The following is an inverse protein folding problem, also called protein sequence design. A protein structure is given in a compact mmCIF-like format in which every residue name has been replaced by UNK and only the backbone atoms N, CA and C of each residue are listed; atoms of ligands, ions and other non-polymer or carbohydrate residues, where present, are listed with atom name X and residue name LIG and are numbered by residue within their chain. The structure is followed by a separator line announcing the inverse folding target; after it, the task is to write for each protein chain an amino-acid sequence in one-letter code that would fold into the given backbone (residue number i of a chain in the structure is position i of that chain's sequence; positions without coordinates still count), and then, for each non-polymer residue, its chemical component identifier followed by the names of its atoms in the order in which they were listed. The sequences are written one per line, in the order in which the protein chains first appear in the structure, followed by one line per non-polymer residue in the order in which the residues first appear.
data_IF_685074534600
#
_entry.id   IF_685074534600
#
_cell.length_a   1.000
_cell.length_b   1.000
_cell.length_c   1.000
_cell.angle_alpha   90.00
_cell.angle_beta   90.00
_cell.angle_gamma   90.00
#
_symmetry.space_group_name_H-M   'P 1'
#
loop_
_entity.id
_entity.type
_entity.pdbx_description
1 polymer ?
#
# COMPACT_ATOMS: atom_id res chain seq x y z
N UNK A 1 -10.08 -3.13 4.43
CA UNK A 1 -9.16 -3.08 3.84
C UNK A 1 -7.61 -2.66 5.33
N UNK A 2 -6.89 -2.82 5.52
CA UNK A 2 -5.79 -2.85 5.78
C UNK A 2 -4.52 -2.48 5.47
N UNK A 3 -3.60 -1.51 5.04
CA UNK A 3 -2.25 -0.91 4.18
C UNK A 3 -1.69 -0.61 5.52
N UNK A 4 -0.22 -0.81 4.88
CA UNK A 4 0.80 -0.29 5.74
C UNK A 4 1.51 0.23 4.76
N UNK A 5 1.86 1.45 5.36
CA UNK A 5 2.14 2.28 4.64
C UNK A 5 3.78 2.44 4.68
N UNK A 6 4.70 2.53 4.14
CA UNK A 6 6.16 2.12 4.48
C UNK A 6 7.26 3.49 3.82
N UNK A 7 7.54 4.86 4.55
CA UNK A 7 7.99 5.65 3.96
C UNK A 7 9.62 5.21 4.85
N UNK A 8 10.42 4.72 3.38
CA UNK A 8 11.71 3.89 3.37
C UNK A 8 12.96 5.47 4.06
N UNK A 9 13.72 5.26 4.71
CA UNK A 9 14.88 6.23 5.34
C UNK A 9 15.62 5.27 5.42
N UNK A 10 16.94 5.83 6.19
CA UNK A 10 18.73 5.19 5.83
C UNK A 10 18.63 5.02 7.16
N UNK A 11 17.76 5.60 8.13
CA UNK A 11 18.27 5.99 9.80
C UNK A 11 17.24 5.94 10.08
N UNK A 12 16.08 6.23 9.74
CA UNK A 12 14.42 6.17 10.00
C UNK A 12 13.72 5.44 9.42
N UNK A 13 13.36 3.94 9.21
CA UNK A 13 12.47 3.39 8.18
C UNK A 13 11.13 4.37 9.03
N UNK A 14 9.72 5.06 8.18
CA UNK A 14 8.79 5.27 9.33
C UNK A 14 7.45 3.88 8.82
N UNK A 15 6.56 3.59 9.50
CA UNK A 15 5.49 3.02 9.43
C UNK A 15 4.52 3.49 9.62
N UNK A 16 3.28 3.00 9.05
CA UNK A 16 2.19 3.02 9.10
C UNK A 16 0.76 2.22 9.08
N UNK A 17 -0.14 1.82 9.95
CA UNK A 17 -0.87 0.93 9.75
C UNK A 17 -2.58 1.52 9.69
N UNK A 18 -2.66 1.59 8.73
CA UNK A 18 -4.21 2.39 8.07
C UNK A 18 -5.21 1.05 8.22
N UNK A 19 -6.28 1.28 8.44
CA UNK A 19 -7.26 0.53 8.14
C UNK A 19 -8.56 1.20 7.53
N UNK A 20 -9.44 0.73 6.84
CA UNK A 20 -10.56 1.37 5.84
C UNK A 20 -11.61 0.66 6.86
N UNK A 21 -12.20 0.88 7.42
CA UNK A 21 -13.80 0.44 8.30
C UNK A 21 -14.72 0.88 7.26
N UNK A 22 -16.03 -0.05 6.47
CA UNK A 22 -17.09 0.04 6.33
C UNK A 22 -18.10 0.25 7.33
N UNK A 23 -19.02 1.37 7.27
CA UNK A 23 -19.87 1.88 7.99
C UNK A 23 -21.01 0.89 7.39
N UNK A 24 -21.28 0.14 8.39
CA UNK A 24 -22.36 -1.15 7.92
C UNK A 24 -24.01 -0.03 8.18
N UNK A 25 -24.09 1.65 8.64
CA UNK A 25 -24.91 1.89 8.48
C UNK A 25 -25.85 2.29 6.95
N UNK A 26 -26.80 1.76 6.94
CA UNK A 26 -27.73 1.79 5.81
C UNK A 26 -28.26 3.24 5.09
N UNK A 27 -27.30 4.35 5.51
CA UNK A 27 -27.47 6.24 4.99
C UNK A 27 -26.61 5.80 3.99
N UNK A 28 -26.36 6.04 3.09
CA UNK A 28 -26.30 5.92 1.76
C UNK A 28 -25.27 7.47 1.31
N UNK A 29 -24.75 7.97 2.70
CA UNK A 29 -23.27 8.68 2.14
C UNK A 29 -22.12 8.48 3.12
N UNK A 30 -21.69 7.89 2.13
CA UNK A 30 -19.80 7.43 2.53
C UNK A 30 -19.39 7.80 3.64
N UNK A 31 -19.88 7.33 4.58
CA UNK A 31 -18.72 7.36 6.22
C UNK A 31 -17.55 6.44 6.52
N UNK A 32 -16.93 5.86 4.86
CA UNK A 32 -15.65 5.23 5.35
C UNK A 32 -15.17 5.39 6.23
N UNK A 33 -14.74 4.88 7.70
CA UNK A 33 -13.87 5.81 8.65
C UNK A 33 -12.49 5.14 8.31
N UNK A 34 -11.50 6.08 8.29
CA UNK A 34 -9.91 5.61 8.54
C UNK A 34 -9.22 5.63 10.07
N UNK A 35 -8.81 4.66 9.99
CA UNK A 35 -8.00 4.21 11.31
C UNK A 35 -7.06 3.99 11.44
N UNK A 36 -5.86 4.50 11.91
CA UNK A 36 -5.08 4.43 12.47
C UNK A 36 -4.62 2.92 13.51
N UNK A 37 -4.45 2.17 13.07
CA UNK A 37 -4.08 0.62 14.18
C UNK A 37 -2.69 1.10 14.67
N UNK A 38 -1.21 1.02 14.13
CA UNK A 38 -0.28 1.76 14.77
C UNK A 38 0.39 2.88 13.95
N UNK A 39 1.52 3.25 14.36
CA UNK A 39 2.29 4.13 13.67
C UNK A 39 3.81 4.26 14.33
N UNK A 40 4.88 4.55 13.68
CA UNK A 40 6.11 4.63 14.46
C UNK A 40 7.22 4.78 13.58
N UNK A 41 8.14 4.69 14.04
CA UNK A 41 9.82 4.47 12.87
C UNK A 41 10.53 3.20 13.62
N UNK A 42 11.34 2.45 12.37
CA UNK A 42 12.13 1.40 12.91
C UNK A 42 13.44 2.53 12.78
N UNK A 43 13.84 2.44 13.69
CA UNK A 43 15.41 3.34 13.95
C UNK A 43 16.54 2.43 14.03
N UNK A 44 17.52 2.61 13.14
CA UNK A 44 19.04 1.98 12.95
C UNK A 44 20.06 2.79 12.89
N UNK A 45 21.08 2.68 13.77
CA UNK A 45 21.96 3.52 14.23
C UNK A 45 22.68 3.47 12.75
N UNK A 46 23.36 4.89 12.67
CA UNK A 46 24.08 5.35 10.89
C UNK A 46 25.23 5.35 11.38
N UNK A 47 26.15 4.71 12.43
CA UNK A 47 27.47 4.03 12.90
C UNK A 47 27.57 2.47 12.14
N UNK A 48 26.16 1.98 12.65
CA UNK A 48 26.85 0.64 11.92
C UNK A 48 26.67 0.43 10.72
N UNK A 49 27.41 -1.23 10.06
CA UNK A 49 27.22 -1.42 8.48
C UNK A 49 26.29 -1.78 7.68
N UNK A 50 25.91 -1.20 6.56
CA UNK A 50 24.95 -1.39 5.90
C UNK A 50 23.71 -2.45 6.04
N UNK A 51 24.98 -3.45 6.01
CA UNK A 51 24.45 -5.18 6.09
C UNK A 51 23.36 -4.87 7.28
N UNK A 52 24.45 -4.50 8.57
CA UNK A 52 23.37 -4.28 9.59
C UNK A 52 22.26 -3.93 10.09
N UNK A 53 22.19 -2.64 9.05
CA UNK A 53 21.00 -1.68 9.11
C UNK A 53 19.85 -2.25 8.36
N UNK A 54 20.38 -2.82 7.03
CA UNK A 54 19.69 -3.67 6.34
C UNK A 54 18.52 -4.69 7.32
N UNK A 55 19.29 -5.40 7.90
CA UNK A 55 18.95 -6.92 8.15
C UNK A 55 17.93 -6.60 9.60
N UNK A 56 18.31 -5.16 10.28
CA UNK A 56 17.36 -5.25 11.68
C UNK A 56 15.94 -3.86 10.46
N UNK A 57 15.98 -3.31 9.66
CA UNK A 57 15.12 -2.98 8.81
C UNK A 57 14.02 -4.21 8.64
N UNK A 58 14.59 -4.91 8.06
CA UNK A 58 13.94 -6.12 7.43
C UNK A 58 13.42 -7.07 8.10
N UNK A 59 13.98 -7.47 9.59
CA UNK A 59 13.64 -8.33 10.99
C UNK A 59 12.50 -7.00 11.30
N UNK A 60 12.41 -5.66 11.77
CA UNK A 60 10.89 -5.39 11.84
C UNK A 60 9.98 -4.98 11.61
N UNK A 61 10.54 -4.77 9.76
CA UNK A 61 8.91 -4.70 8.65
C UNK A 61 8.12 -6.25 9.14
N UNK A 62 9.08 -7.19 8.95
CA UNK A 62 8.34 -8.40 8.95
C UNK A 62 7.57 -8.94 10.24
N UNK A 63 8.14 -8.48 11.33
CA UNK A 63 7.17 -7.94 12.54
C UNK A 63 5.65 -7.48 12.68
N UNK A 64 6.47 -6.71 11.93
CA UNK A 64 5.07 -5.72 11.94
C UNK A 64 4.31 -6.28 10.66
N UNK A 65 4.29 -7.06 9.82
CA UNK A 65 3.23 -7.77 8.37
C UNK A 65 2.81 -8.55 9.64
N UNK A 66 3.61 -10.05 10.32
CA UNK A 66 2.95 -10.90 10.94
C UNK A 66 2.42 -10.69 11.94
N UNK A 67 2.67 -9.32 12.55
CA UNK A 67 1.45 -9.04 14.03
C UNK A 67 0.34 -7.86 13.45
N UNK A 68 0.13 -7.32 12.43
CA UNK A 68 -0.57 -6.34 12.04
C UNK A 68 -1.31 -7.20 10.64
N UNK A 69 -0.76 -7.81 9.95
CA UNK A 69 -1.73 -8.48 9.01
C UNK A 69 -2.17 -7.37 7.94
N UNK A 70 -1.51 -6.72 7.11
CA UNK A 70 -2.29 -6.01 6.24
C UNK A 70 -2.41 -6.69 5.03
N UNK A 71 -3.35 -6.29 4.58
CA UNK A 71 -3.55 -6.64 2.47
C UNK A 71 -3.18 -6.42 1.64
N UNK A 72 -2.26 -5.31 2.05
CA UNK A 72 -1.43 -4.55 0.89
C UNK A 72 -0.29 -3.61 2.23
N UNK A 73 0.84 -3.41 0.84
CA UNK A 73 2.15 -2.29 0.92
C UNK A 73 1.98 -1.35 0.20
N UNK A 74 2.20 -0.57 0.91
CA UNK A 74 1.75 0.95 -0.04
C UNK A 74 4.14 1.56 0.32
N UNK A 75 4.66 2.36 -0.86
CA UNK A 75 5.78 2.76 -0.56
C UNK A 75 5.97 3.89 -1.32
N UNK A 76 6.32 4.77 -0.86
CA UNK A 76 6.95 6.23 -2.12
C UNK A 76 7.99 5.63 -2.28
N UNK A 77 7.90 6.16 -3.59
CA UNK A 77 8.85 6.05 -5.08
C UNK A 77 9.75 7.44 -5.22
N UNK A 78 10.63 7.14 -5.49
CA UNK A 78 11.78 8.12 -5.01
C UNK A 78 12.37 8.38 -6.75
N UNK A 79 11.84 9.56 -6.87
CA UNK A 79 12.52 10.19 -8.26
C UNK A 79 13.50 10.58 -8.33
N UNK A 80 14.14 11.05 -7.10
CA UNK A 80 14.66 12.24 -7.00
C UNK A 80 16.03 12.38 -6.26
N UNK A 81 16.99 11.44 -6.24
CA UNK A 81 17.87 12.22 -4.96
C UNK A 81 19.25 12.98 -5.43
N UNK A 82 19.23 14.18 -4.69
CA UNK A 82 20.03 14.99 -5.58
C UNK A 82 21.68 14.67 -5.41
N UNK A 83 22.20 13.03 -4.46
CA UNK A 83 23.54 12.98 -4.12
C UNK A 83 22.86 11.32 -4.53
N UNK A 84 23.69 11.07 -5.71
CA UNK A 84 23.01 9.22 -5.94
C UNK A 84 24.51 8.54 -5.31
N UNK A 85 24.86 8.48 -4.44
CA UNK A 85 25.16 7.95 -2.93
C UNK A 85 24.19 7.58 -2.10
N UNK A 86 23.20 9.05 -1.92
CA UNK A 86 22.45 8.64 -0.74
C UNK A 86 21.18 7.82 -1.57
N UNK A 87 21.08 8.41 -2.89
CA UNK A 87 19.93 7.43 -3.41
C UNK A 87 20.57 5.70 -3.62
N UNK A 88 21.66 5.60 -3.81
CA UNK A 88 22.04 4.21 -3.55
C UNK A 88 21.45 3.76 -1.83
N UNK A 89 21.69 4.22 -1.27
CA UNK A 89 21.32 3.68 0.39
C UNK A 89 20.12 3.46 0.45
N UNK A 90 19.52 4.71 -0.05
CA UNK A 90 17.86 4.54 0.06
C UNK A 90 17.17 3.42 -0.64
N UNK A 91 17.60 3.36 -2.05
CA UNK A 91 17.28 2.18 -2.86
C UNK A 91 17.66 0.84 -2.19
N UNK A 92 18.58 0.67 -1.63
CA UNK A 92 19.01 -0.83 -0.57
C UNK A 92 17.97 -0.61 0.08
N UNK A 93 17.79 0.06 1.11
CA UNK A 93 16.26 0.53 2.09
C UNK A 93 15.10 0.01 1.83
N UNK A 94 14.89 0.46 0.59
CA UNK A 94 13.89 0.24 -0.36
C UNK A 94 13.61 -1.54 -0.95
N UNK A 95 14.95 -2.14 -1.47
CA UNK A 95 14.31 -2.91 -1.89
C UNK A 95 14.44 -4.16 -0.89
N UNK A 96 14.55 -4.00 0.46
CA UNK A 96 14.35 -4.82 1.84
C UNK A 96 13.14 -4.34 1.88
N UNK A 97 12.28 -2.97 2.13
CA UNK A 97 11.08 -3.49 2.13
C UNK A 97 10.09 -4.12 1.26
N UNK A 98 10.25 -3.71 -0.10
CA UNK A 98 9.64 -4.78 -1.03
C UNK A 98 9.64 -6.18 -1.19
N UNK A 99 10.98 -6.38 -0.63
CA UNK A 99 11.57 -8.06 -0.27
C UNK A 99 10.71 -8.42 0.26
N UNK A 100 10.43 -8.05 1.78
CA UNK A 100 9.87 -7.86 3.33
C UNK A 100 8.27 -8.03 2.88
N UNK A 101 7.11 -7.06 2.12
CA UNK A 101 6.47 -7.44 1.53
C UNK A 101 5.62 -8.52 0.66
N UNK A 102 7.17 -8.41 -0.33
CA UNK A 102 6.44 -9.63 -1.53
C UNK A 102 7.12 -11.66 -0.88
N UNK A 103 8.25 -11.36 0.39
CA UNK A 103 8.38 -12.67 0.75
C UNK A 103 6.61 -13.34 1.85
N UNK A 104 5.95 -12.06 1.73
CA UNK A 104 4.90 -12.29 3.04
C UNK A 104 3.74 -12.63 1.77
N UNK A 105 3.65 -12.44 0.56
CA UNK A 105 2.76 -12.72 -0.43
C UNK A 105 2.05 -11.60 -0.56
N UNK A 106 1.99 -10.31 0.08
CA UNK A 106 1.51 -9.11 -0.36
C UNK A 106 2.00 -8.18 -1.48
N UNK A 107 1.09 -7.33 -1.95
CA UNK A 107 1.18 -6.71 -3.02
C UNK A 107 2.06 -5.17 -2.74
N UNK A 108 2.61 -4.70 -3.68
CA UNK A 108 3.55 -3.83 -3.16
C UNK A 108 2.64 -2.76 -4.28
N UNK A 109 2.61 -1.69 -3.46
CA UNK A 109 1.80 -0.01 -4.46
C UNK A 109 2.94 1.05 -4.07
N UNK A 110 3.24 1.61 -5.40
CA UNK A 110 3.87 3.04 -5.42
C UNK A 110 3.33 4.12 -6.05
N UNK A 111 3.83 4.90 -4.90
CA UNK A 111 3.36 6.24 -5.13
C UNK A 111 4.18 7.83 -5.25
N UNK A 112 4.38 8.45 -5.81
CA UNK A 112 5.31 9.75 -6.54
C UNK A 112 4.83 10.21 -4.72
N UNK A 113 5.53 11.48 -4.46
CA UNK A 113 5.37 12.71 -3.60
C UNK A 113 4.68 13.23 -3.87
N UNK A 114 4.11 13.32 -4.85
CA UNK A 114 3.05 13.98 -5.80
C UNK A 114 1.37 13.80 -5.39
N UNK A 115 1.51 12.59 -5.99
CA UNK A 115 0.56 11.77 -5.68
C UNK A 115 0.04 11.66 -4.46
N UNK A 116 0.82 11.43 -3.14
CA UNK A 116 0.41 11.16 -1.83
C UNK A 116 -0.09 12.16 -1.00
N UNK A 117 0.65 13.49 -1.47
CA UNK A 117 -0.03 14.76 -0.87
C UNK A 117 -1.22 15.25 -1.50
N UNK A 118 -1.30 15.04 -3.05
CA UNK A 118 -2.39 15.16 -3.61
C UNK A 118 -3.68 14.16 -3.07
N UNK A 119 -3.27 13.00 -2.61
CA UNK A 119 -4.32 12.17 -1.87
C UNK A 119 -4.96 12.59 -0.84
N UNK A 120 -4.00 13.33 -0.29
CA UNK A 120 -3.64 13.47 1.80
C UNK A 120 -4.20 14.99 1.77
N UNK A 121 -4.14 15.81 1.05
CA UNK A 121 -4.39 17.16 1.14
C UNK A 121 -5.17 18.07 -0.06
N UNK A 122 -5.64 17.22 -0.97
CA UNK A 122 -6.33 17.62 -1.90
C UNK A 122 -5.55 17.96 -3.56
N UNK A 123 -3.80 18.60 -3.54
CA UNK A 123 -2.84 19.34 -4.33
C UNK A 123 -1.72 18.74 -3.43
N UNK A 124 -0.97 18.64 -4.87
CA UNK A 124 0.07 18.19 -5.17
C UNK A 124 1.70 18.72 -4.26
N UNK A 125 1.52 20.78 -3.88
CA UNK A 125 2.26 21.24 -4.00
C UNK A 125 2.43 21.48 -1.95
N UNK A 126 1.59 20.73 -1.19
CA UNK A 126 1.26 20.97 -0.16
C UNK A 126 2.67 20.68 0.24
N UNK A 127 2.77 21.70 1.66
CA UNK A 127 4.41 21.34 2.48
C UNK A 127 4.23 20.23 3.76
N UNK A 128 5.31 19.75 4.28
CA UNK A 128 5.63 18.93 4.78
C UNK A 128 4.66 18.85 6.22
N UNK A 129 4.49 20.40 6.65
CA UNK A 129 3.03 20.40 8.45
C UNK A 129 2.06 20.43 7.80
N UNK A 130 1.53 20.84 6.51
CA UNK A 130 0.32 20.34 5.53
C UNK A 130 -0.06 18.91 6.02
N UNK A 131 0.41 18.18 5.43
CA UNK A 131 0.32 16.68 4.95
C UNK A 131 0.23 16.68 6.71
N UNK A 132 1.19 16.63 7.62
CA UNK A 132 0.62 15.80 8.76
C UNK A 132 -0.55 16.54 9.69
N UNK A 133 -0.66 17.84 9.12
CA UNK A 133 -2.08 18.05 9.81
C UNK A 133 -3.19 17.41 9.77
N UNK A 134 -3.13 17.57 8.45
CA UNK A 134 -4.32 16.08 7.43
C UNK A 134 -4.09 15.15 7.97
N UNK A 135 -3.52 14.10 8.17
CA UNK A 135 -3.28 12.74 8.62
C UNK A 135 -3.69 12.81 9.57
N UNK A 136 -3.54 13.60 10.43
CA UNK A 136 -4.06 13.63 12.26
C UNK A 136 -5.22 13.85 12.05
N UNK A 137 -5.93 15.01 11.09
CA UNK A 137 -7.60 14.62 11.77
C UNK A 137 -8.34 13.83 10.61
N UNK A 138 -7.56 13.16 9.13
CA UNK A 138 -8.42 11.89 8.60
C UNK A 138 -8.14 11.23 9.71
N UNK A 139 -6.94 10.59 10.38
CA UNK A 139 -7.11 9.63 11.64
C UNK A 139 -7.56 9.89 13.06
N UNK A 140 -8.34 11.20 12.92
CA UNK A 140 -8.51 11.49 14.25
C UNK A 140 -7.72 11.53 15.66
N UNK A 141 -6.85 11.53 15.51
CA UNK A 141 -5.29 11.44 16.51
C UNK A 141 -5.47 12.59 16.89
N UNK A 142 -4.84 13.00 18.65
CA UNK A 142 -4.91 13.56 19.80
C UNK A 142 -3.98 14.76 19.09
N UNK A 143 -2.45 14.39 18.44
CA UNK A 143 -1.31 15.05 18.16
C UNK A 143 -0.96 14.38 16.92
N UNK A 144 0.18 15.19 16.27
CA UNK A 144 0.66 15.13 15.03
C UNK A 144 1.97 13.74 15.63
N UNK A 145 1.85 12.83 15.24
CA UNK A 145 2.62 11.32 14.48
C UNK A 145 4.06 11.96 15.15
N UNK A 146 5.08 11.24 15.81
CA UNK A 146 6.22 11.23 16.28
C UNK A 146 6.90 9.85 15.92
N UNK A 147 8.06 9.82 15.34
CA UNK A 147 8.61 10.70 14.72
C UNK A 147 8.02 11.07 13.22
N UNK A 148 8.50 12.38 13.01
CA UNK A 148 7.97 12.99 11.65
C UNK A 148 7.71 11.89 10.31
N UNK A 149 8.69 10.79 10.38
CA UNK A 149 8.76 9.57 9.45
C UNK A 149 7.50 8.69 9.19
N UNK A 150 6.41 8.63 10.62
CA UNK A 150 5.82 7.84 10.98
C UNK A 150 4.29 8.67 10.39
N UNK A 151 4.07 9.88 10.41
CA UNK A 151 3.24 10.71 9.67
C UNK A 151 3.47 10.23 8.24
N UNK A 152 4.83 10.43 7.72
CA UNK A 152 4.75 10.06 6.19
C UNK A 152 4.28 9.07 5.63
N UNK A 153 4.64 7.87 6.50
CA UNK A 153 4.51 6.25 6.47
C UNK A 153 2.73 6.25 6.55
N UNK A 154 2.52 7.10 7.13
CA UNK A 154 0.71 7.18 7.27
C UNK A 154 0.55 7.76 6.09
N UNK A 155 0.63 8.73 5.54
CA UNK A 155 0.03 9.69 4.37
C UNK A 155 0.14 8.89 3.11
N UNK A 156 1.09 7.91 3.29
CA UNK A 156 1.17 6.60 1.88
C UNK A 156 0.25 5.82 2.31
N UNK A 157 0.01 5.15 3.42
CA UNK A 157 -0.85 4.39 3.37
C UNK A 157 -2.38 4.63 3.17
N UNK A 158 -2.80 6.17 3.75
CA UNK A 158 -4.16 7.00 2.99
C UNK A 158 -3.80 7.16 1.31
N UNK A 159 -3.13 7.40 1.06
CA UNK A 159 -2.66 7.69 -0.74
C UNK A 159 -3.36 6.16 -1.07
N UNK A 160 -2.71 5.12 -0.06
CA UNK A 160 -2.97 3.83 -1.29
C UNK A 160 -5.10 3.82 -1.05
N UNK A 161 -5.55 3.70 -0.11
CA UNK A 161 -6.77 3.49 0.66
C UNK A 161 -8.04 4.42 -0.50
N UNK A 162 -7.24 5.81 -0.18
CA UNK A 162 -8.04 6.91 -1.28
C UNK A 162 -8.12 6.42 -3.06
N UNK A 163 -6.93 5.73 -3.53
CA UNK A 163 -6.72 5.29 -4.92
C UNK A 163 -7.86 4.19 -5.01
N UNK A 164 -7.51 3.30 -4.00
CA UNK A 164 -8.34 2.07 -4.40
C UNK A 164 -9.56 1.97 -4.18
N UNK A 165 -9.98 3.10 -3.28
CA UNK A 165 -11.43 3.27 -3.31
C UNK A 165 -12.33 3.84 -4.36
N UNK A 166 -11.23 4.72 -5.34
CA UNK A 166 -11.63 5.40 -6.65
C UNK A 166 -11.51 4.58 -7.95
N UNK A 167 -10.97 3.58 -7.58
CA UNK A 167 -10.89 2.17 -8.33
C UNK A 167 -11.80 1.45 -8.78
N UNK A 168 -12.21 1.30 -6.93
CA UNK A 168 -13.44 0.35 -6.94
C UNK A 168 -14.82 1.14 -7.79
N UNK A 169 -14.69 2.36 -7.63
CA UNK A 169 -16.24 3.09 -8.23
C UNK A 169 -16.03 3.56 -9.50
N UNK A 170 -14.68 3.17 -10.05
CA UNK A 170 -14.64 3.63 -11.82
C UNK A 170 -14.74 2.00 -12.33
N UNK A 171 -14.77 0.96 -12.44
CA UNK A 171 -14.61 -0.46 -12.42
C UNK A 171 -16.49 -0.29 -13.02
N UNK A 172 -16.56 -0.30 -14.03
CA UNK A 172 -18.05 -0.66 -14.60
C UNK A 172 -18.07 -2.16 -14.29
N UNK A 173 -19.74 -1.89 -13.43
CA UNK A 173 -20.55 -2.86 -13.34
C UNK A 173 -20.18 -4.41 -13.93
N UNK A 174 -19.91 -5.26 -13.88
CA UNK A 174 -19.96 -6.18 -15.15
C UNK A 174 -21.13 -6.80 -14.98
N UNK A 175 -21.98 -5.98 -16.40
CA UNK A 175 -23.10 -7.09 -16.84
C UNK A 175 -22.62 -8.67 -17.14
N UNK A 176 -23.36 -9.37 -16.06
CA UNK A 176 -23.41 -10.74 -16.23
C UNK A 176 -24.02 -11.08 -17.72
N UNK A 177 -23.36 -11.67 -18.85
CA UNK A 177 -23.96 -11.59 -20.02
C UNK A 177 -24.95 -12.98 -19.26
N UNK A 178 -26.27 -12.78 -20.20
CA UNK A 178 -27.29 -13.98 -19.78
C UNK A 178 -26.56 -15.26 -20.47
N UNK A 179 -27.17 -15.92 -19.75
CA UNK A 179 -26.77 -17.88 -19.62
C UNK A 179 -27.80 -17.85 -21.27
N UNK A 180 -27.09 -17.51 -22.44
CA UNK A 180 -27.86 -18.26 -23.49
C UNK A 180 -27.83 -19.72 -23.02
N UNK A 181 -28.73 -20.41 -23.53
CA UNK A 181 -29.23 -21.72 -23.80
C UNK A 181 -28.54 -22.57 -24.70
N UNK A 182 -28.23 -23.27 -24.69
CA UNK A 182 -27.51 -24.08 -26.03
C UNK A 182 -28.31 -24.73 -26.43
N UNK A 183 -28.30 -24.88 -27.90
CA UNK A 183 -29.12 -24.94 -29.09
C UNK A 183 -28.93 -27.06 -28.88
N UNK A 184 -30.14 -26.73 -28.98
CA UNK A 184 -30.63 -29.07 -28.86
C UNK A 184 -29.96 -29.23 -30.17
N UNK A 185 -29.08 -30.32 -30.01
CA UNK A 185 -28.10 -30.96 -31.11
C UNK A 185 -29.37 -32.30 -31.68
N UNK A 186 -29.47 -32.28 -33.02
CA UNK A 186 -30.04 -33.18 -33.71
C UNK A 186 -28.90 -33.93 -34.26
N UNK A 187 -29.07 -35.14 -33.76
CA UNK A 187 -27.93 -36.15 -34.18
C UNK A 187 -27.76 -36.71 -35.88
N UNK A 188 -26.58 -37.13 -36.09
CA UNK A 188 -26.45 -38.13 -36.54
C UNK A 188 -25.01 -39.10 -36.57
N UNK A 189 -25.05 -40.49 -36.86
CA UNK A 189 -24.32 -41.07 -36.93
C UNK A 189 -23.20 -40.66 -38.08
N UNK A 190 -22.04 -41.32 -38.01
CA UNK A 190 -21.07 -42.15 -38.77
C UNK A 190 -19.33 -42.16 -38.44
N UNK A 191 -19.23 -43.54 -38.05
CA UNK A 191 -18.28 -44.24 -37.66
C UNK A 191 -17.46 -44.05 -38.78
N UNK A 192 -16.17 -43.80 -38.09
CA UNK A 192 -14.74 -44.44 -39.38
C UNK A 192 -13.79 -44.44 -38.41
N UNK A 193 -13.12 -45.27 -38.13
CA UNK A 193 -11.91 -46.05 -37.71
C UNK A 193 -10.69 -45.47 -37.95
N UNK A 194 -9.73 -45.80 -37.06
CA UNK A 194 -8.01 -45.46 -36.84
C UNK A 194 -7.34 -45.97 -37.84
N UNK A 195 -6.44 -45.43 -37.74
CA UNK A 195 -5.05 -46.71 -37.60
C UNK A 195 -3.73 -45.46 -37.08
N UNK A 196 -3.22 -46.43 -36.63
CA UNK A 196 -2.27 -46.77 -35.56
C UNK A 196 -1.00 -46.63 -36.32
N UNK A 197 -0.19 -45.20 -36.07
CA UNK A 197 1.66 -45.24 -35.99
C UNK A 197 2.04 -44.66 -34.75
#
# INVERSE_FOLDING_TARGET
MRVLGIDCGTEYTGYGVVELLADDRSDARNNDHLVCIICGAIKVSPRDPMPTRLSHISIGLQELIARYRPDRVAIEDVFYAANVKSALKLGQVRGVAMLAAASAGLEVAEYSPLSIKSAVVGYGRAEKHQVQQMVTRLLNLDEIPEPADAADALAIAICHLHTAATHERQSPISCHPERSSPPRSRGELRSRRIPTL
#
